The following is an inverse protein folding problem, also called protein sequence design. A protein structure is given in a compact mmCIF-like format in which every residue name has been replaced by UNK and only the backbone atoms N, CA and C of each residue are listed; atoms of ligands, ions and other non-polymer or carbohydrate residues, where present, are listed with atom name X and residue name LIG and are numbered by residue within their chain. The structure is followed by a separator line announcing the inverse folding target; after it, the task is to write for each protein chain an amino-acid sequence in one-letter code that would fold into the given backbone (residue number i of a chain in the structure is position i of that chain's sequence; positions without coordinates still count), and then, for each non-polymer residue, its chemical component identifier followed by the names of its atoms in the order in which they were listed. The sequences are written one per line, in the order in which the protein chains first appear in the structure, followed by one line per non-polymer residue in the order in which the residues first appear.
data_IF_119722373476
#
_entry.id   IF_119722373476
#
_cell.length_a   1.000
_cell.length_b   1.000
_cell.length_c   1.000
_cell.angle_alpha   90.00
_cell.angle_beta   90.00
_cell.angle_gamma   90.00
#
_symmetry.space_group_name_H-M   'P 1'
#
loop_
_entity.id
_entity.type
_entity.pdbx_description
1 polymer ?
#
# COMPACT_ATOMS: atom_id res chain seq x y z
N UNK A 1 -5.82 -25.51 43.89
CA UNK A 1 -6.09 -24.25 43.46
C UNK A 1 -4.99 -23.84 43.01
N UNK A 2 -4.47 -23.67 41.60
CA UNK A 2 -5.14 -23.47 39.99
C UNK A 2 -4.62 -23.91 39.06
N UNK A 3 -5.00 -25.10 38.43
CA UNK A 3 -4.68 -25.76 37.31
C UNK A 3 -5.14 -25.17 35.96
N UNK A 4 -5.20 -23.89 35.53
CA UNK A 4 -6.22 -23.04 35.01
C UNK A 4 -5.65 -22.15 33.94
N UNK A 5 -4.56 -22.35 33.46
CA UNK A 5 -4.75 -21.30 32.35
C UNK A 5 -3.39 -21.76 30.96
N UNK A 6 -3.58 -22.93 30.77
CA UNK A 6 -3.10 -23.75 29.49
C UNK A 6 -4.15 -23.81 28.11
N UNK A 7 -4.87 -22.69 28.41
CA UNK A 7 -6.37 -22.93 27.03
C UNK A 7 -6.32 -21.33 27.04
N UNK A 8 -5.43 -20.70 26.44
CA UNK A 8 -6.44 -19.14 25.93
C UNK A 8 -5.73 -18.87 24.72
N UNK A 9 -6.36 -19.54 23.87
CA UNK A 9 -6.76 -19.46 22.24
C UNK A 9 -5.82 -18.68 21.51
N UNK A 10 -5.08 -19.72 20.88
CA UNK A 10 -4.28 -19.75 19.59
C UNK A 10 -5.59 -19.64 18.46
N UNK A 11 -5.81 -18.68 18.54
CA UNK A 11 -7.34 -17.82 17.43
C UNK A 11 -6.94 -16.64 17.06
N UNK A 12 -5.26 -16.41 16.49
CA UNK A 12 -5.30 -15.60 15.24
C UNK A 12 -5.39 -16.12 14.16
N UNK A 13 -6.48 -16.07 13.54
CA UNK A 13 -7.34 -16.17 11.83
C UNK A 13 -6.11 -15.44 11.36
N UNK A 14 -5.31 -16.43 10.63
CA UNK A 14 -4.66 -15.98 9.74
C UNK A 14 -5.55 -16.24 8.22
N UNK A 15 -6.14 -15.36 8.06
CA UNK A 15 -7.13 -14.58 7.08
C UNK A 15 -5.86 -14.37 5.90
N UNK A 16 -5.34 -15.75 5.96
CA UNK A 16 -4.27 -15.24 4.55
C UNK A 16 -5.52 -15.99 3.11
N UNK A 17 -5.76 -14.61 2.25
CA UNK A 17 -6.09 -14.66 1.30
C UNK A 17 -5.40 -14.78 0.17
N UNK A 18 -5.59 -15.91 -0.32
CA UNK A 18 -4.51 -16.32 -1.49
C UNK A 18 -3.42 -16.29 -0.98
N UNK A 19 -2.19 -16.50 -0.18
CA UNK A 19 -0.99 -16.36 -0.35
C UNK A 19 -0.36 -17.00 -1.02
N UNK A 20 -0.03 -15.66 -2.50
CA UNK A 20 0.50 -16.24 -3.67
C UNK A 20 1.63 -16.01 -2.98
N UNK A 21 2.33 -17.64 -2.38
CA UNK A 21 3.55 -17.87 -1.99
C UNK A 21 4.87 -17.22 -3.11
N UNK A 22 5.44 -16.36 -2.70
CA UNK A 22 6.87 -16.18 -3.26
C UNK A 22 6.67 -14.66 -4.39
N UNK A 23 5.72 -14.22 -4.43
CA UNK A 23 5.40 -12.75 -5.07
C UNK A 23 6.80 -11.42 -4.16
N UNK A 24 7.08 -10.99 -5.24
CA UNK A 24 8.42 -10.12 -4.84
C UNK A 24 7.80 -8.83 -4.01
N UNK A 25 7.99 -8.92 -2.67
CA UNK A 25 7.78 -7.41 -1.84
C UNK A 25 8.30 -6.10 -2.74
N UNK A 26 7.59 -5.61 -2.48
CA UNK A 26 8.15 -4.19 -3.40
C UNK A 26 7.68 -2.76 -2.76
N UNK A 27 8.22 -1.70 -2.52
CA UNK A 27 8.10 -0.78 -1.55
C UNK A 27 7.79 0.77 -2.31
N UNK A 28 6.42 0.84 -2.46
CA UNK A 28 5.79 2.23 -2.65
C UNK A 28 5.77 3.77 -1.90
N UNK A 29 7.24 4.39 -2.80
CA UNK A 29 7.37 5.67 -1.38
C UNK A 29 6.35 6.66 -2.21
N UNK A 30 5.81 7.28 -1.46
CA UNK A 30 5.12 8.67 -1.95
C UNK A 30 5.25 9.99 -1.41
N UNK A 31 5.91 10.97 -2.04
CA UNK A 31 5.96 12.11 -1.37
C UNK A 31 4.60 13.03 -1.71
N UNK A 32 3.68 13.87 -0.64
CA UNK A 32 2.15 14.02 -1.21
C UNK A 32 2.73 15.44 -1.41
N UNK A 33 1.61 16.43 -1.90
CA UNK A 33 1.02 17.63 -2.00
C UNK A 33 1.07 18.14 -0.20
N UNK A 34 2.00 19.16 0.16
CA UNK A 34 1.75 19.12 1.49
C UNK A 34 0.84 20.38 1.77
N UNK A 35 -0.60 19.58 1.03
CA UNK A 35 -2.24 20.30 1.94
C UNK A 35 -2.69 18.65 1.95
N UNK A 36 -1.82 17.76 1.88
CA UNK A 36 -2.59 16.38 2.00
C UNK A 36 -2.06 15.62 3.99
N UNK A 37 -2.97 15.73 4.63
CA UNK A 37 -3.21 15.36 5.78
C UNK A 37 -2.58 13.76 6.23
N UNK A 38 -2.96 13.12 5.47
CA UNK A 38 -3.00 11.34 5.45
C UNK A 38 -2.86 10.97 3.67
N UNK A 39 -1.81 10.37 3.36
CA UNK A 39 -1.74 9.69 2.04
C UNK A 39 -2.27 8.08 2.41
N UNK A 40 -3.21 7.74 1.67
CA UNK A 40 -3.44 6.09 1.48
C UNK A 40 -2.41 5.90 0.14
N UNK A 41 -2.64 4.32 0.10
CA UNK A 41 -2.28 3.92 -1.70
C UNK A 41 -3.91 2.56 -1.24
N UNK A 42 -3.62 2.22 -2.64
CA UNK A 42 -4.00 0.92 -3.33
C UNK A 42 -2.73 -0.02 -4.48
N UNK A 43 -3.07 -1.12 -4.00
CA UNK A 43 -2.53 -1.90 -5.79
C UNK A 43 -3.84 -2.68 -6.27
N UNK A 44 -3.31 -2.83 -7.57
CA UNK A 44 -4.23 -3.54 -8.58
C UNK A 44 -3.87 -4.63 -8.64
N UNK A 45 -3.62 -5.70 -9.35
CA UNK A 45 -2.21 -6.84 -10.00
C UNK A 45 -2.84 -6.59 -11.31
N UNK A 46 -1.91 -6.29 -11.79
CA UNK A 46 -1.27 -6.74 -13.44
C UNK A 46 -1.13 -7.71 -13.87
N UNK A 47 0.20 -8.70 -12.88
CA UNK A 47 0.57 -9.97 -12.78
C UNK A 47 0.96 -10.15 -11.37
N UNK A 48 0.48 -11.48 -10.90
CA UNK A 48 -0.22 -12.34 -11.70
C UNK A 48 -1.39 -11.45 -12.28
N UNK A 49 -2.22 -12.05 -12.81
CA UNK A 49 -4.04 -11.45 -13.40
C UNK A 49 -4.74 -12.12 -12.28
N UNK A 50 -5.30 -11.94 -11.33
CA UNK A 50 -6.06 -12.27 -10.32
C UNK A 50 -7.71 -11.31 -10.22
N UNK A 51 -8.59 -12.01 -10.18
CA UNK A 51 -10.10 -11.67 -9.59
C UNK A 51 -10.30 -10.45 -8.51
N UNK A 52 -9.03 -10.41 -7.82
CA UNK A 52 -9.00 -9.30 -6.37
C UNK A 52 -8.44 -7.86 -7.06
N UNK A 53 -10.28 -7.39 -6.72
CA UNK A 53 -9.82 -5.56 -6.85
C UNK A 53 -9.89 -5.23 -5.40
N UNK A 54 -8.46 -4.42 -5.27
CA UNK A 54 -8.51 -3.24 -3.87
C UNK A 54 -9.11 -2.34 -4.15
N UNK A 55 -9.52 -1.88 -3.35
CA UNK A 55 -10.94 -0.21 -3.55
C UNK A 55 -10.18 0.89 -3.18
N UNK A 56 -10.08 1.94 -3.84
CA UNK A 56 -10.29 3.33 -2.80
C UNK A 56 -10.77 3.38 -1.80
N UNK A 57 -9.94 3.63 -0.61
CA UNK A 57 -8.85 5.06 -0.72
C UNK A 57 -7.84 3.73 -0.53
N UNK A 58 -7.92 2.24 0.09
CA UNK A 58 -6.53 1.14 0.22
C UNK A 58 -6.60 1.99 1.49
N UNK A 59 -4.83 1.92 1.94
CA UNK A 59 -4.50 1.75 3.10
C UNK A 59 -4.03 2.92 3.35
N UNK A 60 -3.96 3.88 4.46
CA UNK A 60 -3.21 4.55 4.85
C UNK A 60 -1.91 4.31 4.92
N UNK A 61 -0.53 5.44 4.31
CA UNK A 61 1.03 5.11 4.04
C UNK A 61 1.64 5.03 5.40
N UNK A 62 2.80 4.78 6.06
CA UNK A 62 3.79 5.32 7.02
C UNK A 62 4.43 5.94 6.95
N UNK A 63 4.44 7.03 7.62
CA UNK A 63 5.62 8.01 7.38
C UNK A 63 7.53 6.94 7.54
N UNK A 64 8.18 8.00 6.16
CA UNK A 64 9.43 7.02 6.10
C UNK A 64 10.66 7.64 6.29
N UNK A 65 10.23 9.35 5.50
CA UNK A 65 11.43 10.02 5.29
C UNK A 65 10.63 11.39 5.45
N UNK A 66 11.81 12.49 5.09
CA UNK A 66 11.19 13.80 5.02
C UNK A 66 10.65 13.69 4.33
N UNK A 67 9.37 14.32 4.68
CA UNK A 67 7.83 14.55 3.93
C UNK A 67 7.01 13.30 2.83
N UNK A 68 7.38 12.18 2.90
CA UNK A 68 7.52 11.22 2.34
C UNK A 68 7.08 10.00 3.09
N UNK A 69 6.01 8.98 2.27
CA UNK A 69 5.37 8.37 3.35
C UNK A 69 5.91 6.67 2.45
N UNK A 70 5.65 5.37 2.94
CA UNK A 70 5.73 4.04 2.25
C UNK A 70 4.55 3.23 3.03
N UNK A 71 4.55 1.93 1.34
CA UNK A 71 3.74 1.59 1.84
C UNK A 71 4.43 -0.35 0.98
N UNK A 72 4.41 -1.05 1.59
CA UNK A 72 4.96 -2.34 0.75
C UNK A 72 3.66 -3.23 0.47
N UNK A 73 4.03 -3.83 -0.88
CA UNK A 73 2.91 -4.50 -1.23
C UNK A 73 3.52 -5.97 -2.40
N UNK A 74 3.25 -7.32 -2.78
CA UNK A 74 3.88 -8.45 -3.10
C UNK A 74 2.89 -8.54 -4.18
N UNK A 75 3.56 -8.21 -5.18
CA UNK A 75 3.16 -8.13 -6.72
C UNK A 75 4.51 -8.33 -8.33
N UNK A 76 4.50 -8.62 -9.49
CA UNK A 76 5.27 -8.77 -10.22
C UNK A 76 5.18 -7.54 -10.88
N UNK A 77 3.77 -7.31 -11.31
CA UNK A 77 3.49 -5.69 -11.87
C UNK A 77 1.82 -5.53 -11.57
N UNK A 78 1.79 -4.37 -10.94
CA UNK A 78 0.53 -3.96 -10.67
C UNK A 78 0.48 -2.38 -11.24
N UNK A 79 -0.76 -1.89 -10.67
CA UNK A 79 -1.14 -0.97 -10.71
C UNK A 79 -1.25 -0.31 -9.82
N UNK A 80 -0.50 0.73 -9.16
CA UNK A 80 -0.60 1.16 -7.85
C UNK A 80 -1.23 2.50 -8.04
N UNK A 81 -2.10 3.10 -7.18
CA UNK A 81 -2.66 4.29 -6.69
C UNK A 81 -2.14 5.02 -5.53
N UNK A 82 -1.86 6.07 -5.57
CA UNK A 82 -1.60 7.09 -4.42
C UNK A 82 -2.58 8.00 -4.07
N UNK A 83 -3.41 8.31 -3.06
CA UNK A 83 -4.29 8.97 -2.58
C UNK A 83 -4.65 10.16 -1.53
N UNK A 84 -5.19 11.15 -1.08
CA UNK A 84 -5.27 11.95 0.23
C UNK A 84 -6.01 11.02 0.93
N UNK A 85 -6.99 9.50 0.81
CA UNK A 85 -7.31 9.12 2.07
C UNK A 85 -8.75 9.82 1.87
N UNK A 86 -9.08 10.66 1.47
CA UNK A 86 -10.78 10.88 1.20
C UNK A 86 -12.03 10.64 0.56
N UNK A 87 -12.31 9.49 1.54
CA UNK A 87 -13.45 8.66 1.53
C UNK A 87 -14.13 8.73 2.89
N UNK A 88 -15.30 9.14 2.11
CA UNK A 88 -16.33 9.47 3.26
C UNK A 88 -17.14 7.78 2.64
N UNK A 89 -18.26 7.20 3.59
CA UNK A 89 -19.31 5.90 3.83
C UNK A 89 -18.88 5.24 1.95
N UNK A 90 -18.13 5.16 2.11
CA UNK A 90 -17.50 4.01 0.54
C UNK A 90 -17.48 4.82 -0.78
N UNK A 91 -17.65 5.69 -0.53
CA UNK A 91 -17.36 6.77 -1.81
C UNK A 91 -16.38 7.67 -1.78
N UNK A 92 -15.70 8.46 -2.57
CA UNK A 92 -14.48 9.36 -3.19
C UNK A 92 -15.36 10.66 -2.81
N UNK A 93 -14.56 11.62 -1.80
CA UNK A 93 -15.46 12.52 -1.57
C UNK A 93 -15.19 13.94 -2.69
N UNK A 94 -15.51 14.85 -3.00
CA UNK A 94 -15.39 15.73 -3.33
C UNK A 94 -13.96 16.37 -3.97
N UNK A 95 -13.13 16.21 -2.71
CA UNK A 95 -11.85 16.62 -2.90
C UNK A 95 -10.71 15.01 -3.04
N UNK A 96 -11.15 14.53 -3.41
CA UNK A 96 -10.73 13.10 -3.58
C UNK A 96 -9.36 13.25 -4.56
N UNK A 97 -8.08 13.21 -4.45
CA UNK A 97 -6.82 13.43 -5.21
C UNK A 97 -6.32 11.91 -5.27
N UNK A 98 -5.63 11.95 -6.48
CA UNK A 98 -5.10 10.31 -6.57
C UNK A 98 -3.80 10.72 -7.75
N UNK A 99 -2.94 9.92 -7.75
CA UNK A 99 -1.94 9.57 -8.84
C UNK A 99 -1.81 7.94 -8.90
N UNK A 100 -1.27 7.61 -10.31
CA UNK A 100 -1.55 6.33 -9.82
C UNK A 100 -0.50 5.26 -11.27
N UNK A 101 0.13 5.02 -11.40
CA UNK A 101 1.16 4.41 -12.21
C UNK A 101 0.98 2.76 -12.27
N UNK A 102 1.41 2.25 -13.09
CA UNK A 102 2.06 0.91 -12.86
C UNK A 102 3.53 0.61 -13.20
N UNK A 103 3.87 -0.76 -12.34
CA UNK A 103 5.11 -0.80 -11.81
C UNK A 103 5.63 -1.79 -11.59
N UNK A 104 6.97 -2.44 -12.03
CA UNK A 104 7.01 -3.95 -11.91
C UNK A 104 8.26 -3.79 -10.82
N UNK A 105 8.87 -2.49 -10.10
CA UNK A 105 9.95 -2.51 -9.08
C UNK A 105 9.41 -1.99 -8.01
N UNK A 106 10.40 -2.09 -6.90
CA UNK A 106 9.81 -0.34 -6.17
C UNK A 106 10.08 1.12 -6.76
N UNK A 107 9.02 1.81 -6.11
CA UNK A 107 8.96 3.44 -7.03
C UNK A 107 9.00 4.56 -5.31
N UNK A 108 9.43 5.52 -6.26
CA UNK A 108 9.01 6.73 -5.26
C UNK A 108 9.18 7.75 -6.23
N UNK A 109 7.59 7.93 -5.92
CA UNK A 109 6.75 9.11 -6.68
C UNK A 109 6.63 10.61 -5.72
N UNK A 110 6.98 11.50 -6.61
CA UNK A 110 7.09 13.00 -5.96
C UNK A 110 5.87 13.94 -6.78
N UNK A 111 4.90 14.28 -5.88
CA UNK A 111 4.06 15.29 -6.52
C UNK A 111 4.58 15.74 -7.47
N UNK A 112 5.92 16.58 -6.90
CA UNK A 112 5.92 18.00 -7.51
C UNK A 112 7.09 17.70 -9.01
N UNK A 113 7.37 16.12 -9.07
CA UNK A 113 8.58 15.74 -10.41
C UNK A 113 8.05 14.99 -10.76
N UNK A 114 7.42 14.14 -10.36
CA UNK A 114 6.83 13.36 -11.11
C UNK A 114 6.93 11.49 -10.41
N UNK A 115 6.58 10.76 -11.51
CA UNK A 115 7.83 9.48 -10.66
C UNK A 115 9.49 9.30 -11.00
N UNK A 116 10.25 8.40 -9.73
CA UNK A 116 11.63 7.97 -9.69
C UNK A 116 11.59 6.74 -9.35
N UNK A 117 12.48 5.93 -10.47
CA UNK A 117 12.60 4.64 -10.46
C UNK A 117 13.64 4.18 -8.80
N UNK A 118 13.47 4.02 -7.95
CA UNK A 118 15.06 3.81 -7.15
C UNK A 118 15.88 3.06 -7.41
N UNK A 119 16.43 3.77 -8.11
CA UNK A 119 17.80 2.40 -8.49
C UNK A 119 18.17 2.42 -6.89
N UNK A 120 19.18 0.81 -7.18
CA UNK A 120 19.26 0.89 -5.41
C UNK A 120 20.40 1.54 -4.88
N UNK A 121 20.65 2.22 -4.19
CA UNK A 121 21.57 3.24 -3.68
C UNK A 121 22.47 2.08 -3.43
N UNK A 122 23.59 1.57 -4.10
CA UNK A 122 25.03 0.67 -3.29
C UNK A 122 25.25 1.38 -2.60
N UNK A 123 24.93 1.50 -1.21
CA UNK A 123 26.16 2.00 0.00
C UNK A 123 27.29 1.04 -0.06
#
# INVERSE_FOLDING_TARGET
MKKLLLFSLLIISQLSFGQFDNLPEKTAYFKPPSSWTTPCSYMNFIDPVVTIDFYPPGNPMTSACKGCYKITYAFNKAYVEFNNCNYISGSPNTNYLYYALETETDIFYDYLRGQFLIRPLVY
#
